data_IF_128374268055
#
_entry.id   IF_128374268055
#
_cell.length_a   1.000
_cell.length_b   1.000
_cell.length_c   1.000
_cell.angle_alpha   90.00
_cell.angle_beta   90.00
_cell.angle_gamma   90.00
#
_symmetry.space_group_name_H-M   'P 1'
#
loop_
_entity.id
_entity.type
_entity.pdbx_description
1 polymer ?
#
# COMPACT_ATOMS: atom_id res chain seq x y z
N UNK A 1 19.39 13.09 -16.72
CA UNK A 1 18.41 12.66 -16.10
C UNK A 1 18.89 11.70 -14.39
N UNK A 2 19.95 10.51 -14.60
CA UNK A 2 20.56 9.63 -13.73
C UNK A 2 20.67 10.81 -12.30
N UNK A 3 22.05 11.91 -12.63
CA UNK A 3 22.45 13.28 -11.81
C UNK A 3 21.28 13.26 -10.75
N UNK A 4 20.38 14.08 -11.46
CA UNK A 4 18.71 14.57 -10.76
C UNK A 4 18.49 13.60 -9.94
N UNK A 5 18.39 12.48 -9.71
CA UNK A 5 17.49 11.70 -9.21
C UNK A 5 18.83 11.32 -8.39
N UNK A 6 20.07 11.35 -8.29
CA UNK A 6 20.64 10.74 -7.53
C UNK A 6 20.93 12.12 -6.23
N UNK A 7 21.37 12.96 -7.08
CA UNK A 7 21.09 14.55 -5.96
C UNK A 7 19.98 14.61 -5.12
N UNK A 8 18.45 14.28 -5.67
CA UNK A 8 17.63 13.72 -5.14
C UNK A 8 17.39 12.77 -3.99
N UNK A 9 18.04 11.81 -3.79
CA UNK A 9 18.35 10.83 -3.16
C UNK A 9 19.34 11.10 -2.07
N UNK A 10 20.45 12.07 -2.46
CA UNK A 10 21.28 11.99 -1.22
C UNK A 10 20.63 13.25 -0.42
N UNK A 11 19.89 14.17 -1.12
CA UNK A 11 19.44 14.88 -0.18
C UNK A 11 18.35 14.64 0.73
N UNK A 12 18.04 13.73 -0.14
CA UNK A 12 16.87 13.09 1.25
C UNK A 12 16.92 12.08 2.16
N UNK A 13 18.29 11.72 2.00
CA UNK A 13 19.20 10.63 2.92
C UNK A 13 19.75 11.71 4.14
N UNK A 14 20.33 12.88 3.44
CA UNK A 14 20.90 14.14 4.30
C UNK A 14 19.79 14.19 5.26
N UNK A 15 18.13 14.88 4.74
CA UNK A 15 17.22 15.42 5.64
C UNK A 15 16.77 14.10 6.61
N UNK A 16 16.67 12.64 6.06
CA UNK A 16 16.43 11.87 6.81
C UNK A 16 17.26 11.74 8.03
N UNK A 17 18.49 11.48 7.68
CA UNK A 17 19.67 11.40 9.04
C UNK A 17 19.59 12.54 9.87
N UNK A 18 19.39 13.49 9.62
CA UNK A 18 19.06 14.78 10.50
C UNK A 18 17.99 14.65 11.22
N UNK A 19 16.92 14.45 10.58
CA UNK A 19 15.25 14.42 11.41
C UNK A 19 15.50 13.41 12.30
N UNK A 20 16.09 12.09 11.89
CA UNK A 20 15.99 10.56 12.68
C UNK A 20 16.45 10.82 13.84
N UNK A 21 17.90 11.77 14.51
CA UNK A 21 18.09 12.44 15.07
C UNK A 21 17.88 13.93 15.90
N UNK A 22 16.92 14.32 15.45
CA UNK A 22 16.28 15.04 16.22
C UNK A 22 14.93 15.10 17.29
N UNK A 23 14.50 15.95 17.91
CA UNK A 23 13.07 15.49 18.39
C UNK A 23 12.13 15.52 18.11
N UNK A 24 12.06 15.52 16.86
CA UNK A 24 10.65 15.01 15.83
C UNK A 24 10.96 13.28 14.87
N UNK A 25 12.13 12.78 15.81
CA UNK A 25 12.58 11.36 15.41
C UNK A 25 11.31 10.74 14.73
N UNK A 26 10.52 10.77 15.89
CA UNK A 26 9.25 9.71 15.86
C UNK A 26 8.16 10.04 14.24
N UNK A 27 7.89 11.49 14.11
CA UNK A 27 7.12 11.94 12.47
C UNK A 27 8.45 11.31 11.63
N UNK A 28 9.53 11.59 11.95
CA UNK A 28 10.54 10.71 10.80
C UNK A 28 10.58 9.59 10.48
N UNK A 29 10.45 8.72 11.62
CA UNK A 29 10.45 6.95 11.38
C UNK A 29 9.19 6.70 11.08
N UNK A 30 7.90 7.92 11.31
CA UNK A 30 6.60 7.23 10.71
C UNK A 30 6.44 6.87 9.76
N UNK A 31 7.11 8.34 8.86
CA UNK A 31 7.01 8.94 7.42
C UNK A 31 7.95 7.74 6.71
N UNK A 32 8.86 7.33 7.06
CA UNK A 32 9.99 6.35 6.78
C UNK A 32 9.12 4.92 6.82
N UNK A 33 8.73 4.79 7.77
CA UNK A 33 7.66 3.50 8.00
C UNK A 33 6.78 3.41 6.73
N UNK A 34 5.77 4.41 6.34
CA UNK A 34 5.23 4.50 5.77
C UNK A 34 5.15 4.51 4.10
N UNK A 35 6.44 4.95 3.51
CA UNK A 35 7.22 5.07 2.49
C UNK A 35 7.77 3.87 2.04
N UNK A 36 8.38 3.16 3.50
CA UNK A 36 9.14 1.66 2.94
C UNK A 36 7.54 0.69 2.52
N UNK A 37 6.66 0.22 2.83
CA UNK A 37 5.59 -0.59 3.02
C UNK A 37 4.87 0.03 2.25
N UNK A 38 4.30 1.19 1.48
CA UNK A 38 4.21 1.62 0.33
C UNK A 38 4.73 1.21 -1.32
N UNK A 39 6.55 1.56 -0.89
CA UNK A 39 6.91 0.98 -2.23
C UNK A 39 7.53 -0.11 -2.26
N UNK A 40 7.38 -0.92 -0.98
CA UNK A 40 8.17 -2.53 -1.01
C UNK A 40 6.91 -3.11 -1.85
N UNK A 41 5.96 -2.41 -0.95
CA UNK A 41 4.65 -3.50 -1.33
C UNK A 41 3.84 -3.32 -2.96
N UNK A 42 4.35 -2.02 -3.41
CA UNK A 42 3.75 -1.65 -4.78
C UNK A 42 4.95 -2.54 -5.66
N UNK A 43 6.43 -2.52 -5.33
CA UNK A 43 7.27 -3.10 -6.22
C UNK A 43 7.14 -4.64 -5.91
N UNK A 44 6.88 -5.51 -5.06
CA UNK A 44 6.78 -6.61 -4.76
C UNK A 44 5.18 -7.34 -5.26
N UNK A 45 4.09 -6.20 -5.77
CA UNK A 45 3.11 -6.76 -6.06
C UNK A 45 2.67 -6.71 -7.68
N UNK A 46 3.80 -6.23 -8.29
CA UNK A 46 3.91 -6.13 -9.66
C UNK A 46 4.00 -7.62 -10.03
N UNK A 47 5.07 -8.45 -9.68
CA UNK A 47 5.02 -9.49 -10.13
C UNK A 47 3.99 -10.60 -9.52
N UNK A 48 3.65 -10.45 -8.55
CA UNK A 48 1.96 -11.35 -8.26
C UNK A 48 1.38 -10.55 -9.24
N UNK A 49 1.15 -9.88 -9.49
CA UNK A 49 -0.11 -9.23 -10.39
C UNK A 49 0.24 -9.93 -11.75
N UNK A 50 1.48 -9.83 -12.43
CA UNK A 50 2.11 -10.91 -13.49
C UNK A 50 1.82 -12.41 -13.47
N UNK A 51 2.24 -12.88 -11.96
CA UNK A 51 1.62 -14.42 -11.58
C UNK A 51 -0.03 -14.82 -11.96
N UNK A 52 -0.76 -13.72 -10.95
CA UNK A 52 -2.16 -14.25 -11.08
C UNK A 52 -2.41 -13.97 -12.82
N UNK A 53 -2.13 -13.07 -13.62
CA UNK A 53 -2.31 -13.26 -15.15
C UNK A 53 -1.16 -14.58 -16.21
N UNK A 54 -0.23 -15.28 -15.44
CA UNK A 54 0.18 -16.66 -16.02
C UNK A 54 -0.59 -17.58 -15.34
N UNK A 55 -1.38 -17.99 -13.62
CA UNK A 55 -2.18 -18.78 -13.78
C UNK A 55 -3.41 -19.01 -14.38
N UNK A 56 -4.19 -17.78 -14.38
CA UNK A 56 -5.20 -18.06 -15.21
C UNK A 56 -4.94 -17.42 -16.83
N UNK A 57 -4.40 -18.07 -17.39
CA UNK A 57 -4.09 -17.46 -18.81
C UNK A 57 -4.09 -16.64 -19.50
N UNK A 58 -4.66 -14.80 -19.05
CA UNK A 58 -4.63 -14.35 -19.24
C UNK A 58 -4.11 -13.77 -20.24
N UNK A 59 -5.00 -13.75 -21.47
CA UNK A 59 -4.48 -14.17 -22.96
C UNK A 59 -4.60 -12.64 -23.48
N UNK A 60 -4.85 -11.50 -22.67
CA UNK A 60 -5.26 -10.43 -23.41
C UNK A 60 -4.56 -9.57 -22.65
N UNK A 61 -3.26 -9.83 -21.93
CA UNK A 61 -2.50 -8.51 -21.50
C UNK A 61 -1.40 -9.41 -21.39
N UNK A 62 -0.44 -9.53 -22.39
CA UNK A 62 1.09 -9.78 -22.72
C UNK A 62 2.12 -8.57 -22.34
N UNK A 63 1.31 -7.41 -22.87
CA UNK A 63 2.03 -6.66 -22.58
C UNK A 63 1.88 -5.68 -21.13
N UNK A 64 0.47 -6.03 -20.79
CA UNK A 64 0.52 -5.92 -18.98
C UNK A 64 1.22 -6.73 -18.19
N UNK A 65 1.62 -7.40 -18.49
CA UNK A 65 2.13 -8.57 -17.56
C UNK A 65 4.08 -8.28 -17.51
N UNK A 66 4.15 -7.92 -18.70
CA UNK A 66 5.77 -7.44 -19.13
C UNK A 66 5.52 -6.00 -18.05
N UNK A 67 4.90 -5.49 -17.81
CA UNK A 67 5.21 -3.81 -17.25
C UNK A 67 4.72 -3.81 -16.44
N UNK A 68 3.96 -4.88 -15.29
CA UNK A 68 4.22 -5.58 -13.86
C UNK A 68 5.34 -5.68 -13.45
N UNK A 69 6.37 -6.50 -14.73
CA UNK A 69 7.40 -6.90 -14.08
C UNK A 69 8.30 -5.94 -13.88
N UNK A 70 8.12 -4.82 -14.70
CA UNK A 70 9.08 -3.54 -14.22
C UNK A 70 9.76 -3.29 -13.07
N UNK A 71 8.21 -3.44 -11.84
CA UNK A 71 8.13 -2.50 -10.41
C UNK A 71 9.62 -3.23 -9.66
N UNK A 72 10.16 -4.77 -9.80
CA UNK A 72 10.86 -5.63 -9.26
C UNK A 72 11.89 -4.98 -9.07
N UNK A 73 12.44 -3.98 -10.25
CA UNK A 73 13.75 -3.38 -10.14
C UNK A 73 13.67 -2.58 -8.88
N UNK A 74 12.86 -2.25 -7.73
CA UNK A 74 12.88 -1.07 -6.80
C UNK A 74 13.19 -2.26 -5.67
N UNK A 75 13.07 -4.06 -5.91
CA UNK A 75 13.32 -4.71 -4.37
C UNK A 75 14.67 -4.82 -3.84
N UNK A 76 16.09 -4.46 -4.48
CA UNK A 76 17.12 -4.51 -4.29
C UNK A 76 17.28 -3.51 -3.55
N UNK A 77 16.64 -1.89 -3.43
CA UNK A 77 16.31 -0.81 -3.25
C UNK A 77 15.75 -1.21 -1.75
N UNK A 78 14.00 -2.01 -1.90
CA UNK A 78 13.67 -2.06 -0.70
C UNK A 78 14.51 -2.50 0.15
N UNK A 79 15.07 -3.72 0.18
CA UNK A 79 15.91 -4.62 1.11
C UNK A 79 16.93 -3.92 2.12
N UNK A 80 17.53 -3.09 1.08
CA UNK A 80 18.27 -1.69 1.77
C UNK A 80 17.83 -0.85 3.10
N UNK A 81 16.49 -0.43 2.63
CA UNK A 81 15.31 0.28 3.24
C UNK A 81 14.82 -0.72 4.41
N UNK A 82 14.61 -1.96 4.40
CA UNK A 82 14.19 -2.67 5.47
C UNK A 82 15.40 -2.88 6.19
N UNK A 83 16.79 -3.24 5.93
CA UNK A 83 17.76 -3.32 6.98
C UNK A 83 17.83 -1.88 7.74
N UNK A 84 18.07 -0.67 7.16
CA UNK A 84 18.13 0.66 7.81
C UNK A 84 16.54 0.71 8.97
N UNK A 85 15.64 0.21 8.58
CA UNK A 85 14.60 0.47 9.77
C UNK A 85 14.83 -0.43 11.06
N UNK A 86 15.41 -1.26 10.93
CA UNK A 86 16.00 -1.77 12.09
C UNK A 86 16.74 -0.89 13.26
N UNK A 87 17.39 0.14 12.58
CA UNK A 87 17.81 1.49 13.64
C UNK A 87 16.21 2.66 14.22
N UNK A 88 15.60 2.26 13.56
CA UNK A 88 14.14 2.90 14.17
C UNK A 88 13.40 2.57 15.18
N UNK A 89 14.00 1.09 15.32
CA UNK A 89 12.91 0.03 16.34
C UNK A 89 12.73 0.64 17.78
N UNK A 90 13.36 1.26 18.24
CA UNK A 90 13.23 1.53 19.77
C UNK A 90 12.07 2.88 19.89
N UNK A 91 12.06 3.46 18.59
CA UNK A 91 11.53 4.81 18.52
C UNK A 91 9.92 4.30 17.84
N UNK A 92 10.01 3.55 16.77
CA UNK A 92 8.43 2.89 15.89
C UNK A 92 7.64 1.83 17.00
N UNK A 93 8.36 1.04 17.83
CA UNK A 93 8.12 0.12 18.25
C UNK A 93 8.24 0.16 20.26
N UNK A 94 7.15 0.55 20.92
CA UNK A 94 7.08 0.36 21.97
C UNK A 94 7.59 -0.59 23.29
N UNK A 95 7.17 -1.64 22.30
CA UNK A 95 7.45 -3.37 23.48
C UNK A 95 8.69 -3.35 22.93
N UNK A 96 9.63 -2.63 22.26
CA UNK A 96 11.19 -2.94 22.06
C UNK A 96 11.75 -2.59 23.56
N UNK A 97 11.59 -1.42 24.08
CA UNK A 97 11.92 -0.68 25.18
C UNK A 97 11.29 -1.39 26.43
N UNK A 98 9.52 -1.82 26.15
CA UNK A 98 8.74 -2.02 27.21
C UNK A 98 8.03 -3.29 26.95
N UNK A 99 8.61 -4.28 27.43
CA UNK A 99 8.72 -5.99 26.29
C UNK A 99 7.03 -6.30 27.44
N UNK A 100 5.96 -6.38 26.55
CA UNK A 100 4.76 -7.44 26.96
C UNK A 100 4.78 -8.75 26.67
N UNK A 101 4.58 -9.41 28.22
CA UNK A 101 4.95 -10.79 28.81
C UNK A 101 3.92 -11.64 28.01
N UNK A 102 2.75 -11.18 27.96
CA UNK A 102 1.84 -11.92 27.23
C UNK A 102 1.75 -12.28 25.52
N UNK A 103 2.26 -10.97 25.09
CA UNK A 103 2.44 -11.27 23.59
C UNK A 103 4.30 -11.99 23.00
N UNK A 104 5.48 -12.16 24.21
CA UNK A 104 6.51 -11.87 24.06
C UNK A 104 7.05 -13.10 23.00
N UNK A 105 6.17 -14.37 22.83
CA UNK A 105 6.63 -15.27 22.16
C UNK A 105 6.72 -15.10 20.57
N UNK A 106 5.86 -13.77 20.52
CA UNK A 106 5.68 -12.69 18.78
C UNK A 106 6.61 -11.49 18.51
N UNK A 107 5.91 -11.28 19.80
CA UNK A 107 6.67 -8.99 20.17
C UNK A 107 8.05 -9.50 20.95
N UNK A 108 8.98 -9.83 20.25
CA UNK A 108 10.36 -9.84 20.87
C UNK A 108 11.60 -9.42 19.56
N UNK A 109 12.40 -8.61 20.14
CA UNK A 109 13.50 -7.77 18.76
C UNK A 109 14.01 -9.05 17.84
N UNK A 110 14.60 -10.42 18.34
CA UNK A 110 15.40 -11.05 17.59
C UNK A 110 14.41 -12.13 16.94
N UNK A 111 12.89 -12.84 17.11
CA UNK A 111 12.34 -12.90 16.00
C UNK A 111 11.58 -12.10 15.31
N UNK A 112 11.12 -10.89 15.70
CA UNK A 112 10.75 -9.86 14.85
C UNK A 112 11.26 -9.87 13.89
N UNK A 113 12.69 -9.38 13.96
CA UNK A 113 13.33 -9.45 12.83
C UNK A 113 14.28 -10.19 11.93
N UNK A 114 14.39 -11.19 12.70
CA UNK A 114 14.45 -12.40 11.87
C UNK A 114 13.46 -12.85 11.06
N UNK A 115 11.87 -12.73 10.97
CA UNK A 115 10.96 -13.02 10.63
C UNK A 115 10.69 -12.12 9.24
N UNK A 116 10.59 -10.97 9.94
CA UNK A 116 10.49 -9.28 8.49
C UNK A 116 11.65 -9.75 7.34
N UNK A 117 13.16 -9.97 7.60
CA UNK A 117 14.09 -9.78 7.15
C UNK A 117 13.92 -11.26 5.94
N UNK A 118 13.64 -12.50 6.65
CA UNK A 118 13.49 -14.17 6.31
C UNK A 118 12.36 -13.94 5.39
N UNK A 119 10.92 -13.47 5.56
CA UNK A 119 10.18 -12.87 4.72
C UNK A 119 10.53 -11.90 3.54
N UNK A 120 11.14 -11.05 3.90
CA UNK A 120 11.52 -9.86 2.59
C UNK A 120 12.69 -10.59 1.47
N UNK A 121 13.42 -11.34 2.28
CA UNK A 121 14.09 -12.21 1.18
C UNK A 121 13.69 -13.39 0.17
N UNK A 122 12.96 -13.81 1.13
CA UNK A 122 12.12 -15.01 0.45
C UNK A 122 11.25 -14.74 -0.70
N UNK A 123 10.58 -13.63 -0.59
CA UNK A 123 9.52 -12.72 -1.37
C UNK A 123 10.34 -12.31 -2.68
N UNK A 124 11.35 -11.67 -2.36
CA UNK A 124 12.22 -10.87 -3.14
C UNK A 124 12.83 -11.71 -4.44
N UNK A 125 13.57 -13.04 -3.50
CA UNK A 125 13.54 -13.87 -4.49
C UNK A 125 13.34 -15.07 -5.34
N UNK A 126 11.81 -15.09 -4.74
CA UNK A 126 10.93 -15.97 -5.50
C UNK A 126 10.64 -14.61 -6.48
N UNK A 127 10.44 -13.25 -6.45
CA UNK A 127 10.45 -12.52 -7.25
C UNK A 127 10.73 -12.00 -8.30
N UNK A 128 12.26 -12.19 -8.60
CA UNK A 128 13.28 -12.31 -9.10
C UNK A 128 13.33 -13.63 -9.68
N UNK A 129 12.89 -15.00 -9.38
CA UNK A 129 13.36 -15.81 -9.74
C UNK A 129 11.79 -16.31 -11.19
N UNK A 130 10.54 -15.80 -10.93
CA UNK A 130 9.83 -15.52 -12.03
C UNK A 130 9.91 -14.39 -12.51
N UNK A 131 10.59 -13.37 -12.00
CA UNK A 131 10.70 -12.35 -13.87
C UNK A 131 11.81 -13.23 -14.45
N UNK A 132 13.05 -13.53 -13.55
CA UNK A 132 13.75 -14.40 -14.70
C UNK A 132 13.32 -15.24 -15.77
N UNK A 133 12.15 -16.06 -15.14
CA UNK A 133 11.59 -17.02 -16.07
C UNK A 133 10.55 -16.51 -17.08
N UNK A 134 9.96 -15.29 -16.61
CA UNK A 134 9.37 -14.99 -17.91
C UNK A 134 9.92 -14.04 -18.94
N UNK A 135 11.50 -13.34 -18.17
CA UNK A 135 12.04 -12.71 -19.34
C UNK A 135 12.99 -13.49 -20.15
N UNK A 136 13.16 -14.55 -19.99
CA UNK A 136 14.37 -15.68 -20.25
C UNK A 136 13.89 -16.18 -21.82
N UNK A 137 12.02 -16.54 -21.58
CA UNK A 137 11.26 -16.77 -22.63
C UNK A 137 10.77 -16.24 -23.56
N UNK A 138 11.19 -14.95 -24.54
CA UNK A 138 10.48 -14.11 -25.18
C UNK A 138 10.53 -14.51 -26.76
N UNK A 139 11.20 -16.35 -26.73
CA UNK A 139 10.80 -16.70 -28.43
C UNK A 139 10.02 -18.20 -28.03
N UNK A 140 8.53 -17.98 -28.20
CA UNK A 140 7.94 -19.43 -29.15
C UNK A 140 8.34 -20.98 -29.93
N UNK A 141 7.81 -21.89 -29.39
CA UNK A 141 6.88 -22.16 -28.94
C UNK A 141 6.72 -22.54 -27.41
N UNK A 142 6.34 -22.36 -26.60
CA UNK A 142 5.70 -22.69 -25.18
C UNK A 142 5.80 -24.55 -25.33
N UNK A 143 6.91 -25.23 -25.00
CA UNK A 143 6.91 -27.00 -24.65
C UNK A 143 6.13 -26.87 -23.25
N UNK A 144 5.22 -28.06 -23.35
CA UNK A 144 4.17 -27.70 -21.89
C UNK A 144 4.54 -28.27 -20.61
N UNK A 145 5.95 -28.93 -20.89
CA UNK A 145 6.94 -28.62 -19.41
C UNK A 145 7.39 -27.45 -18.67
N UNK A 146 7.51 -26.29 -19.79
CA UNK A 146 8.20 -25.08 -19.51
C UNK A 146 6.93 -23.92 -19.24
N UNK A 147 5.80 -24.39 -19.30
CA UNK A 147 4.68 -23.24 -18.73
C UNK A 147 4.41 -24.16 -17.53
N UNK A 148 4.07 -25.72 -17.31
CA UNK A 148 3.96 -26.33 -16.15
C UNK A 148 5.20 -25.70 -15.26
N UNK A 149 6.41 -25.15 -15.34
CA UNK A 149 7.19 -24.62 -14.50
C UNK A 149 7.17 -23.50 -14.32
N UNK A 150 6.58 -22.74 -15.16
CA UNK A 150 6.64 -20.98 -14.88
C UNK A 150 5.18 -20.82 -13.51
N UNK A 151 4.32 -21.41 -14.03
CA UNK A 151 3.12 -21.66 -13.43
C UNK A 151 2.98 -22.29 -12.42
N UNK A 152 3.88 -23.43 -11.64
CA UNK A 152 4.58 -23.31 -10.64
C UNK A 152 5.15 -22.48 -9.47
N UNK A 153 6.32 -21.69 -10.19
CA UNK A 153 6.89 -20.36 -9.93
C UNK A 153 5.91 -19.14 -9.54
N UNK A 154 4.84 -19.52 -10.24
CA UNK A 154 3.84 -18.26 -10.23
C UNK A 154 2.81 -18.87 -8.84
N UNK A 155 2.47 -20.15 -8.38
CA UNK A 155 1.54 -20.12 -7.56
C UNK A 155 2.65 -20.19 -6.06
N UNK A 156 3.76 -20.34 -6.62
CA UNK A 156 4.68 -20.06 -5.30
C UNK A 156 4.91 -18.38 -4.90
N UNK A 157 5.24 -18.12 -5.98
CA UNK A 157 5.35 -16.61 -5.74
C UNK A 157 3.82 -15.81 -5.07
N UNK A 158 2.46 -16.41 -5.27
CA UNK A 158 1.53 -15.35 -4.88
C UNK A 158 1.13 -16.07 -3.37
N UNK A 159 1.28 -17.24 -3.15
CA UNK A 159 1.16 -17.74 -1.91
C UNK A 159 2.41 -16.68 -1.15
N UNK A 160 3.54 -16.74 -1.53
CA UNK A 160 4.28 -16.28 -0.55
C UNK A 160 4.32 -14.28 -0.61
N UNK A 161 4.08 -14.35 -1.41
CA UNK A 161 3.36 -12.76 -2.25
C UNK A 161 2.28 -12.26 -0.91
N UNK A 162 1.37 -13.40 -0.66
CA UNK A 162 0.00 -13.12 0.18
C UNK A 162 0.39 -13.23 1.42
N UNK A 163 1.34 -14.10 1.82
CA UNK A 163 1.74 -14.92 3.79
C UNK A 163 2.90 -13.36 4.07
N UNK A 164 3.65 -13.17 3.34
CA UNK A 164 4.75 -12.04 3.23
C UNK A 164 4.36 -10.52 3.59
N UNK A 165 2.94 -10.23 2.39
CA UNK A 165 2.82 -8.71 2.68
C UNK A 165 1.19 -8.71 3.75
N UNK A 166 0.48 -9.97 4.23
CA UNK A 166 0.09 -10.08 5.44
C UNK A 166 0.85 -9.88 6.53
N UNK A 167 1.81 -10.34 6.61
CA UNK A 167 2.67 -10.45 7.93
C UNK A 167 3.32 -9.13 7.80
N UNK A 168 3.40 -7.94 6.86
CA UNK A 168 4.12 -6.90 7.12
C UNK A 168 2.96 -5.92 7.31
N UNK A 169 1.76 -6.35 6.83
CA UNK A 169 0.50 -5.80 8.07
C UNK A 169 0.81 -5.94 9.36
N UNK A 170 0.54 -7.08 9.72
CA UNK A 170 0.52 -7.60 11.28
C UNK A 170 1.82 -7.33 11.94
N UNK A 171 2.96 -7.04 11.49
CA UNK A 171 4.73 -6.94 11.80
C UNK A 171 4.68 -5.62 11.86
N UNK A 172 4.94 -4.79 10.61
CA UNK A 172 5.55 -3.54 10.74
C UNK A 172 4.43 -2.19 11.14
N UNK A 173 2.92 -2.50 10.80
CA UNK A 173 2.08 -1.83 11.27
C UNK A 173 1.07 -1.75 12.49
N UNK A 174 0.52 -3.23 12.54
CA UNK A 174 0.06 -3.60 13.87
C UNK A 174 0.15 -3.64 14.96
N UNK A 175 1.46 -3.74 15.01
CA UNK A 175 2.27 -3.85 15.99
C UNK A 175 3.00 -2.48 16.99
N UNK A 176 2.56 -1.33 16.06
CA UNK A 176 3.08 0.13 16.41
C UNK A 176 1.89 0.17 17.96
N UNK A 177 1.11 -0.20 18.09
CA UNK A 177 -0.14 -0.54 18.73
C UNK A 177 -0.59 -2.14 18.95
N UNK A 178 0.41 -2.18 20.24
CA UNK A 178 0.41 -3.85 20.78
C UNK A 178 -1.12 -4.27 21.68
N UNK A 179 -1.99 -3.34 22.22
CA UNK A 179 -3.11 -3.20 22.75
C UNK A 179 -3.96 -3.81 21.43
N UNK A 180 -4.29 -3.22 20.41
CA UNK A 180 -5.03 -3.87 19.28
C UNK A 180 -4.66 -4.66 18.62
N UNK A 181 -5.36 -5.39 18.10
CA UNK A 181 -5.59 -6.71 17.09
C UNK A 181 -6.61 -6.92 15.92
N UNK A 182 -6.28 -6.83 14.99
CA UNK A 182 -7.55 -7.39 13.68
C UNK A 182 -7.29 -8.84 12.89
N UNK A 183 -7.41 -9.72 13.30
CA UNK A 183 -7.35 -10.99 12.75
C UNK A 183 -7.62 -10.70 10.81
N UNK A 184 -8.41 -9.70 10.70
CA UNK A 184 -8.18 -9.38 9.49
C UNK A 184 -7.78 -8.38 8.63
N UNK A 185 -7.01 -7.52 9.45
CA UNK A 185 -5.80 -6.49 8.97
C UNK A 185 -5.00 -7.08 8.09
N UNK A 186 -3.85 -7.92 7.86
CA UNK A 186 -3.04 -8.80 7.06
C UNK A 186 -3.47 -8.58 5.84
N UNK A 187 -5.34 -9.13 5.41
CA UNK A 187 -6.00 -9.33 4.56
C UNK A 187 -5.98 -8.18 3.92
N UNK A 188 -6.54 -7.16 4.74
CA UNK A 188 -6.96 -5.74 4.58
C UNK A 188 -5.59 -5.05 3.94
N UNK A 189 -4.04 -5.04 4.57
CA UNK A 189 -2.86 -4.66 3.92
C UNK A 189 -2.85 -5.53 2.96
N UNK A 190 -3.05 -6.43 2.30
CA UNK A 190 -2.26 -7.30 1.09
C UNK A 190 -3.76 -6.70 0.40
N UNK A 191 -4.72 -6.58 0.45
CA UNK A 191 -5.94 -6.17 -1.14
C UNK A 191 -5.52 -4.72 -0.98
N UNK A 192 -5.48 -3.75 -0.13
CA UNK A 192 -4.77 -2.82 -0.52
C UNK A 192 -3.52 -2.47 -0.85
N UNK A 193 -2.86 -3.20 -1.16
CA UNK A 193 -1.42 -3.01 -1.60
C UNK A 193 -1.75 -3.41 -3.16
N UNK A 194 -2.79 -4.08 -3.73
CA UNK A 194 -3.20 -4.91 -4.86
C UNK A 194 -4.16 -3.75 -5.70
N UNK A 195 -4.45 -3.13 -4.63
CA UNK A 195 -5.74 -2.33 -5.28
C UNK A 195 -4.39 -1.01 -6.24
N UNK A 196 -3.86 -0.44 -4.75
CA UNK A 196 -3.00 0.58 -5.59
C UNK A 196 -1.75 0.26 -6.61
N UNK A 197 -1.45 -1.25 -6.55
CA UNK A 197 -0.60 -1.82 -7.77
C UNK A 197 -1.17 -1.69 -8.93
N UNK A 198 -2.74 -2.10 -9.21
CA UNK A 198 -3.68 -1.54 -10.02
C UNK A 198 -3.79 -0.37 -10.72
N UNK A 199 -3.57 0.45 -10.01
CA UNK A 199 -3.89 1.96 -9.95
C UNK A 199 -2.58 2.24 -10.75
N UNK A 200 -1.43 1.87 -10.20
CA UNK A 200 -0.17 1.87 -10.49
C UNK A 200 0.24 1.51 -11.81
N UNK A 201 -0.07 0.03 -12.05
CA UNK A 201 -0.10 -0.46 -13.80
C UNK A 201 -0.89 0.54 -14.84
N UNK A 202 -2.20 0.74 -14.59
CA UNK A 202 -2.77 1.62 -15.27
C UNK A 202 -2.32 2.85 -15.70
N UNK A 203 -1.89 3.40 -14.59
CA UNK A 203 -0.97 4.40 -15.13
C UNK A 203 0.44 4.31 -16.38
N UNK A 204 0.99 3.40 -16.15
CA UNK A 204 2.08 2.50 -16.69
C UNK A 204 2.01 1.83 -18.13
N UNK A 205 0.82 1.68 -18.32
CA UNK A 205 0.00 0.79 -19.23
C UNK A 205 -0.50 1.93 -20.34
N UNK A 206 -0.84 2.66 -20.04
CA UNK A 206 -1.34 3.75 -20.59
C UNK A 206 -0.45 4.81 -21.43
N UNK A 207 0.51 5.25 -20.45
CA UNK A 207 1.87 5.55 -20.70
C UNK A 207 2.94 5.16 -21.24
N UNK A 208 2.59 3.61 -21.46
CA UNK A 208 3.25 2.98 -22.27
C UNK A 208 3.10 2.79 -23.63
N UNK A 209 1.79 2.82 -23.55
CA UNK A 209 1.06 2.51 -24.90
C UNK A 209 0.81 3.79 -25.59
N UNK A 210 0.42 5.26 -24.86
CA UNK A 210 0.91 6.44 -25.48
C UNK A 210 2.06 6.73 -26.42
N UNK A 211 3.38 5.74 -25.76
CA UNK A 211 4.92 6.40 -25.95
C UNK A 211 5.37 5.62 -27.51
N UNK A 212 4.11 4.58 -27.63
CA UNK A 212 4.34 3.43 -29.14
C UNK A 212 5.33 2.25 -28.42
N UNK A 213 5.63 2.58 -27.07
CA UNK A 213 6.61 1.09 -26.38
C UNK A 213 5.52 -0.20 -26.09
N UNK A 214 4.09 -0.07 -25.73
CA UNK A 214 3.28 -0.92 -25.96
C UNK A 214 2.07 -0.60 -26.82
N UNK A 215 1.58 -2.33 -27.57
CA UNK A 215 0.79 -2.13 -28.25
C UNK A 215 -0.10 -2.69 -27.48
N UNK A 216 -1.36 -2.19 -26.66
CA UNK A 216 -2.17 -2.77 -26.03
C UNK A 216 -3.95 -1.95 -27.01
N UNK A 217 -4.22 -3.53 -27.23
CA UNK A 217 -6.28 -3.03 -27.35
C UNK A 217 -6.60 -2.13 -26.57
N UNK A 218 -8.06 -1.60 -26.82
CA UNK A 218 -9.10 -0.55 -25.74
C UNK A 218 -9.37 -1.44 -25.08
N UNK A 219 -9.55 -2.94 -25.58
CA UNK A 219 -10.35 -3.97 -24.49
C UNK A 219 -9.18 -4.28 -23.10
N UNK A 220 -8.26 -4.61 -23.67
CA UNK A 220 -7.03 -4.71 -22.50
C UNK A 220 -6.85 -3.91 -21.30
N UNK A 221 -7.10 -2.22 -21.85
CA UNK A 221 -7.33 -1.13 -20.94
C UNK A 221 -8.63 -1.38 -20.17
N UNK A 222 -9.71 -1.34 -20.42
CA UNK A 222 -11.04 -1.65 -20.11
C UNK A 222 -10.80 -2.84 -18.58
N UNK A 223 -10.47 -4.39 -19.65
CA UNK A 223 -10.44 -5.40 -18.45
C UNK A 223 -9.27 -5.11 -17.13
N UNK A 224 -8.02 -4.10 -17.47
CA UNK A 224 -7.44 -3.47 -16.79
C UNK A 224 -8.35 -3.18 -15.62
N UNK A 225 -9.37 -1.61 -16.00
CA UNK A 225 -10.00 -0.77 -15.35
C UNK A 225 -11.32 -1.56 -14.25
N UNK A 226 -11.63 -2.89 -14.59
CA UNK A 226 -12.44 -3.69 -14.38
C UNK A 226 -12.17 -4.43 -12.88
N UNK A 227 -10.39 -4.94 -13.23
CA UNK A 227 -9.54 -5.44 -12.41
C UNK A 227 -9.29 -4.46 -10.62
N UNK A 228 -8.59 -3.17 -11.71
CA UNK A 228 -8.81 -2.08 -10.35
C UNK A 228 -10.04 -1.71 -9.86
N UNK A 229 -11.30 -2.03 -10.35
CA UNK A 229 -12.97 -2.12 -9.51
C UNK A 229 -12.69 -2.70 -8.59
N UNK A 230 -12.90 -4.15 -8.96
CA UNK A 230 -12.58 -5.10 -8.22
C UNK A 230 -12.18 -4.98 -7.10
N UNK A 231 -10.95 -4.53 -7.39
CA UNK A 231 -10.00 -4.51 -6.06
C UNK A 231 -10.25 -3.47 -5.07
N UNK A 232 -10.81 -2.10 -5.54
CA UNK A 232 -11.21 -0.94 -5.08
C UNK A 232 -12.55 -1.40 -4.02
N UNK A 233 -13.22 -2.31 -4.64
CA UNK A 233 -14.94 -2.63 -3.65
C UNK A 233 -14.00 -3.78 -3.33
N UNK A 234 -12.63 -4.76 -2.92
CA UNK A 234 -12.63 -5.80 -1.73
C UNK A 234 -12.03 -4.75 -0.59
N UNK A 235 -10.87 -3.99 -1.18
CA UNK A 235 -10.73 -2.98 0.00
C UNK A 235 -11.59 -2.28 0.65
N UNK A 236 -12.76 -1.96 0.06
CA UNK A 236 -13.47 -1.00 0.92
C UNK A 236 -14.32 -2.41 1.60
N UNK A 237 -14.61 -3.62 1.09
CA UNK A 237 -14.97 -4.67 2.42
C UNK A 237 -14.26 -5.23 2.99
N UNK A 238 -12.83 -5.04 2.98
CA UNK A 238 -12.41 -5.36 4.07
C UNK A 238 -12.21 -4.24 5.29
N UNK A 239 -12.10 -3.14 4.78
CA UNK A 239 -12.51 -2.27 5.79
C UNK A 239 -13.48 -2.16 6.33
N UNK A 240 -14.83 -1.60 5.60
CA UNK A 240 -16.25 -1.82 6.42
C UNK A 240 -15.99 -3.45 6.99
N UNK A 241 -15.58 -4.48 7.28
CA UNK A 241 -15.89 -6.12 7.93
C UNK A 241 -15.16 -5.72 9.49
N UNK A 242 -13.71 -5.00 9.12
CA UNK A 242 -12.94 -4.83 10.39
C UNK A 242 -14.26 -3.55 11.31
N UNK A 243 -14.07 -2.86 10.66
CA UNK A 243 -15.39 -1.40 11.20
C UNK A 243 -16.49 -2.11 11.92
N UNK A 244 -17.23 -2.51 11.13
CA UNK A 244 -18.51 -3.35 11.49
C UNK A 244 -18.36 -4.03 12.88
N UNK A 245 -17.65 -5.15 12.74
CA UNK A 245 -17.72 -5.75 13.85
C UNK A 245 -16.52 -5.26 14.92
N UNK A 246 -15.63 -4.65 15.31
CA UNK A 246 -15.17 -3.85 16.00
C UNK A 246 -16.39 -2.68 16.41
N UNK A 247 -17.18 -2.26 15.90
CA UNK A 247 -18.29 -1.32 16.64
C UNK A 247 -19.59 -2.15 16.98
N UNK A 248 -19.78 -3.15 16.53
CA UNK A 248 -20.64 -3.75 17.15
C UNK A 248 -20.11 -4.86 18.30
N UNK A 249 -19.05 -5.25 18.58
CA UNK A 249 -18.29 -5.44 20.20
C UNK A 249 -18.41 -4.59 20.72
N UNK A 250 -17.85 -3.66 20.73
CA UNK A 250 -17.95 -2.00 21.74
C UNK A 250 -16.64 -2.39 22.52
N UNK A 251 -15.56 -3.31 22.17
CA UNK A 251 -14.75 -3.46 23.83
C UNK A 251 -13.81 -2.36 23.29
N UNK A 252 -13.93 -1.79 24.21
CA UNK A 252 -13.15 -0.68 24.90
C UNK A 252 -11.90 -0.26 24.55
N UNK A 253 -10.73 -1.54 24.24
CA UNK A 253 -9.51 -1.51 23.97
C UNK A 253 -9.54 -1.48 22.12
N UNK A 254 -10.27 -2.24 21.59
CA UNK A 254 -11.02 -2.52 20.24
C UNK A 254 -10.98 -0.89 19.66
N UNK A 255 -12.07 -0.56 20.09
CA UNK A 255 -12.85 0.80 19.84
C UNK A 255 -11.60 1.85 19.63
N UNK A 256 -10.89 1.98 20.62
CA UNK A 256 -10.25 3.02 20.70
C UNK A 256 -9.16 3.57 19.16
N UNK A 257 -8.73 2.51 18.81
CA UNK A 257 -7.91 2.37 17.20
C UNK A 257 -8.68 3.53 16.76
N UNK A 258 -10.27 2.76 16.50
CA UNK A 258 -10.91 3.37 15.23
C UNK A 258 -11.44 4.84 15.63
N UNK A 259 -11.89 4.71 17.10
CA UNK A 259 -11.95 6.50 17.55
C UNK A 259 -10.99 7.28 17.25
N UNK A 260 -9.67 7.10 17.84
CA UNK A 260 -8.77 8.21 17.81
C UNK A 260 -8.01 8.29 15.78
N UNK A 261 -8.97 7.45 15.00
CA UNK A 261 -8.10 7.64 13.81
C UNK A 261 -9.55 8.30 12.70
N UNK A 262 -10.73 7.93 13.09
CA UNK A 262 -11.99 8.68 12.53
C UNK A 262 -13.07 9.54 13.40
N UNK A 263 -12.90 9.77 14.87
CA UNK A 263 -13.82 10.86 15.28
C UNK A 263 -12.47 12.02 15.93
N UNK A 264 -10.88 11.61 16.37
CA UNK A 264 -10.26 12.83 16.16
C UNK A 264 -9.71 13.84 15.22
N UNK A 265 -9.61 15.00 15.01
CA UNK A 265 -8.66 15.89 14.18
C UNK A 265 -7.58 15.33 14.68
N UNK A 266 -6.33 15.54 13.29
CA UNK A 266 -6.61 16.00 12.12
C UNK A 266 -7.29 14.45 11.52
N UNK A 267 -7.18 13.49 12.26
CA UNK A 267 -7.39 12.53 11.32
C UNK A 267 -8.41 11.71 10.90
N UNK A 268 -9.95 12.28 11.22
CA UNK A 268 -11.48 12.46 11.09
C UNK A 268 -10.68 13.05 9.13
N UNK A 269 -10.80 14.36 9.54
CA UNK A 269 -10.44 14.47 7.96
C UNK A 269 -9.92 13.56 6.99
N UNK A 270 -8.26 13.12 7.59
CA UNK A 270 -7.76 12.11 6.38
C UNK A 270 -8.51 10.92 6.00
N UNK A 271 -9.41 10.93 7.16
CA UNK A 271 -10.66 9.35 6.60
C UNK A 271 -11.12 9.59 5.51
N UNK A 272 -12.07 10.99 6.29
CA UNK A 272 -12.54 11.56 5.01
C UNK A 272 -12.08 11.62 3.70
N UNK A 273 -11.16 12.27 3.41
CA UNK A 273 -10.15 12.41 1.99
C UNK A 273 -9.85 10.78 1.73
N UNK A 274 -9.37 10.00 2.43
CA UNK A 274 -9.33 8.85 1.84
C UNK A 274 -10.46 7.76 1.53
N UNK A 275 -11.46 7.65 1.83
CA UNK A 275 -12.86 7.38 1.83
C UNK A 275 -13.54 8.12 0.16
N UNK A 276 -13.19 9.43 0.54
CA UNK A 276 -14.36 10.16 -0.78
C UNK A 276 -13.27 9.99 -2.23
N UNK A 277 -11.72 10.92 -1.56
CA UNK A 277 -10.85 10.55 -3.36
C UNK A 277 -10.41 8.45 -3.45
N UNK A 278 -10.12 8.26 -2.23
CA UNK A 278 -9.74 6.66 -2.83
C UNK A 278 -10.65 5.68 -3.19
N UNK A 279 -12.24 6.03 -2.59
CA UNK A 279 -13.13 4.81 -2.99
C UNK A 279 -14.10 5.55 -3.77
N UNK A 280 -14.59 6.62 -3.28
CA UNK A 280 -16.15 7.01 -3.94
C UNK A 280 -15.94 7.63 -5.25
N UNK A 281 -14.79 8.43 -5.54
CA UNK A 281 -14.73 9.03 -6.59
C UNK A 281 -14.32 7.58 -7.85
N UNK A 282 -13.09 7.16 -7.66
CA UNK A 282 -12.99 5.96 -7.92
C UNK A 282 -14.21 4.83 -8.27
N UNK A 283 -15.17 4.59 -7.38
CA UNK A 283 -16.19 3.56 -7.40
C UNK A 283 -16.67 4.22 -8.76
N UNK A 284 -17.39 5.48 -8.75
CA UNK A 284 -18.50 6.04 -9.19
C UNK A 284 -18.03 6.12 -10.84
N UNK A 285 -16.59 6.50 -10.91
CA UNK A 285 -16.13 6.25 -12.29
C UNK A 285 -16.08 5.00 -12.98
N UNK A 286 -15.17 4.11 -12.35
CA UNK A 286 -14.93 2.72 -12.43
C UNK A 286 -16.01 2.09 -12.57
N UNK A 287 -17.31 1.99 -12.19
CA UNK A 287 -18.52 0.94 -12.18
C UNK A 287 -19.22 0.98 -13.81
N UNK A 288 -18.67 2.81 -14.45
CA UNK A 288 -19.66 2.80 -15.76
C UNK A 288 -18.61 1.96 -16.96
N UNK A 289 -17.36 1.38 -16.14
CA UNK A 289 -16.80 0.51 -17.09
C UNK A 289 -16.95 -0.68 -17.02
N UNK A 290 -17.65 -1.65 -15.86
CA UNK A 290 -18.64 -2.65 -15.88
C UNK A 290 -19.13 -2.92 -17.46
N UNK A 291 -19.89 -2.32 -17.59
CA UNK A 291 -21.27 -2.73 -18.73
C UNK A 291 -20.48 -1.46 -19.72
N UNK A 292 -20.00 -1.04 -19.59
CA UNK A 292 -19.78 0.25 -21.09
C UNK A 292 -18.84 -0.59 -21.86
N UNK A 293 -18.82 0.85 -22.88
CA UNK A 293 -17.60 0.63 -24.18
C UNK A 293 -16.25 0.83 -23.51
N UNK A 294 -15.19 0.29 -24.50
CA UNK A 294 -13.83 0.82 -24.01
C UNK A 294 -13.69 2.50 -23.68
N UNK A 295 -12.63 2.91 -23.21
CA UNK A 295 -12.21 4.34 -23.05
C UNK A 295 -12.11 4.98 -24.47
N UNK A 296 -12.57 5.82 -25.17
CA UNK A 296 -11.86 6.42 -26.18
C UNK A 296 -10.84 7.44 -25.81
N UNK A 297 -10.76 8.18 -24.27
CA UNK A 297 -10.08 8.78 -23.85
C UNK A 297 -9.55 8.20 -22.39
N UNK A 298 -8.15 8.29 -22.29
CA UNK A 298 -7.43 7.46 -21.13
C UNK A 298 -7.07 8.17 -20.04
N UNK A 299 -7.38 9.70 -20.41
CA UNK A 299 -6.93 10.16 -19.49
C UNK A 299 -7.64 10.61 -17.82
N UNK A 300 -9.09 10.11 -18.05
CA UNK A 300 -9.85 10.00 -16.54
C UNK A 300 -9.62 8.56 -16.42
N UNK A 301 -9.23 7.57 -16.37
CA UNK A 301 -8.77 6.25 -15.81
C UNK A 301 -7.61 6.73 -15.55
N UNK A 302 -6.25 7.67 -15.73
CA UNK A 302 -5.29 8.26 -15.28
C UNK A 302 -5.26 9.04 -13.71
N UNK A 303 -6.15 9.42 -14.20
CA UNK A 303 -6.44 10.74 -13.02
C UNK A 303 -7.07 9.69 -11.74
N UNK A 304 -8.02 9.10 -11.86
CA UNK A 304 -8.30 8.03 -10.78
C UNK A 304 -7.74 7.53 -10.63
N UNK A 305 -6.56 6.71 -11.45
CA UNK A 305 -5.75 6.02 -10.48
C UNK A 305 -4.71 6.27 -10.05
N UNK A 306 -4.75 8.03 -10.06
CA UNK A 306 -3.19 8.78 -9.61
C UNK A 306 -3.86 8.52 -7.78
N UNK A 307 -5.60 8.71 -7.84
CA UNK A 307 -6.44 9.56 -6.96
C UNK A 307 -6.22 8.11 -5.86
N UNK A 308 -6.51 6.75 -6.42
CA UNK A 308 -6.16 5.40 -5.72
C UNK A 308 -4.54 5.44 -5.49
N UNK A 309 -3.56 5.60 -5.71
CA UNK A 309 -2.76 6.00 -5.24
C UNK A 309 -2.11 6.93 -3.98
N UNK A 310 -2.69 7.94 -4.28
CA UNK A 310 -2.41 9.09 -3.20
C UNK A 310 -3.18 8.80 -2.00
N UNK A 311 -4.41 8.08 -2.35
CA UNK A 311 -5.43 7.90 -1.30
C UNK A 311 -4.66 6.84 -0.46
N UNK A 312 -4.14 5.35 -0.87
CA UNK A 312 -3.43 4.47 -0.14
C UNK A 312 -2.41 4.82 0.50
N UNK A 313 -1.51 5.92 -0.24
CA UNK A 313 -0.66 6.46 0.51
C UNK A 313 -0.69 7.07 1.78
N UNK A 314 -2.04 7.70 1.66
CA UNK A 314 -2.76 8.77 2.65
C UNK A 314 -3.24 8.05 3.95
N UNK A 315 -3.85 6.85 3.40
CA UNK A 315 -4.16 5.60 4.37
C UNK A 315 -3.23 4.94 5.18
N UNK A 316 -1.98 4.67 4.65
CA UNK A 316 -0.56 4.53 5.17
C UNK A 316 -0.67 5.20 6.43
N UNK A 317 -0.28 6.41 6.02
CA UNK A 317 -0.02 7.57 7.16
C UNK A 317 -1.43 7.33 8.05
N UNK A 318 -2.53 7.69 7.92
CA UNK A 318 -3.80 7.41 8.38
C UNK A 318 -3.45 5.67 9.74
N UNK A 319 -2.72 5.23 9.49
CA UNK A 319 -2.88 3.92 10.32
C UNK A 319 -1.77 3.84 11.17
N UNK A 320 -0.49 4.50 10.76
CA UNK A 320 1.01 4.56 11.21
C UNK A 320 0.57 5.81 12.40
N UNK A 321 0.40 6.73 11.85
CA UNK A 321 0.83 8.00 12.31
C UNK A 321 -0.02 8.19 14.25
N UNK A 322 -1.07 7.67 13.87
CA UNK A 322 -1.78 7.86 15.49
C UNK A 322 -1.05 7.05 16.05
N UNK A 323 -0.81 6.16 15.55
CA UNK A 323 -0.23 4.86 17.03
C UNK A 323 1.16 5.20 17.53
N UNK A 324 2.09 5.84 16.57
CA UNK A 324 3.51 6.43 16.68
C UNK A 324 3.50 7.94 17.36
N UNK A 325 2.84 8.66 16.95
CA UNK A 325 2.99 9.98 17.04
C UNK A 325 1.52 11.05 17.19
N UNK A 326 0.74 10.28 18.19
CA UNK A 326 -0.38 10.93 18.32
C UNK A 326 -1.00 12.64 17.92
N UNK A 327 0.14 13.47 18.41
CA UNK A 327 0.06 14.35 18.79
C UNK A 327 0.91 15.16 17.05
N UNK A 328 0.83 14.45 15.93
CA UNK A 328 1.59 14.85 14.92
C UNK A 328 0.90 15.66 14.39
N UNK A 329 1.23 17.11 13.87
CA UNK A 329 0.84 17.75 12.98
C UNK A 329 1.50 17.31 11.40
N UNK A 330 0.15 16.65 10.67
CA UNK A 330 0.53 16.48 9.27
C UNK A 330 1.57 17.58 8.63
N UNK A 331 2.23 16.84 7.86
CA UNK A 331 2.83 17.43 6.89
C UNK A 331 2.15 18.53 6.21
N UNK A 332 0.90 17.99 6.06
CA UNK A 332 0.21 18.91 4.83
C UNK A 332 -1.19 19.69 5.93
N UNK A 333 -0.64 19.65 7.46
CA UNK A 333 -1.57 20.37 8.05
C UNK A 333 -2.41 21.79 7.88
N UNK A 334 -0.77 22.72 7.64
CA UNK A 334 -1.26 24.09 7.53
C UNK A 334 -2.17 24.13 6.49
N UNK A 335 -2.67 23.35 5.15
CA UNK A 335 -3.55 23.29 4.49
C UNK A 335 -4.58 23.15 4.78
N UNK A 336 -4.63 21.89 5.15
CA UNK A 336 -6.15 21.02 6.11
C UNK A 336 -6.69 21.93 6.79
N UNK A 337 -5.70 22.77 7.86
CA UNK A 337 -6.29 23.75 8.92
C UNK A 337 -6.89 25.18 8.49
N UNK A 338 -6.28 25.22 7.55
CA UNK A 338 -6.82 26.75 6.64
C UNK A 338 -8.04 26.91 6.14
N UNK A 339 -8.52 24.89 5.46
CA UNK A 339 -9.53 24.90 5.09
C UNK A 339 -10.54 24.49 5.86
N UNK A 340 -10.39 23.82 6.84
CA UNK A 340 -11.06 23.78 8.03
C UNK A 340 -11.79 24.81 8.85
N UNK A 341 -10.85 25.68 8.77
CA UNK A 341 -10.88 26.91 10.18
C UNK A 341 -12.14 27.61 9.35
N UNK A 342 -11.32 27.33 8.03
CA UNK A 342 -12.66 28.13 6.95
C UNK A 342 -13.88 27.84 7.36
N UNK A 343 -14.29 26.46 7.30
CA UNK A 343 -15.41 25.67 7.42
C UNK A 343 -16.53 25.69 8.50
N UNK A 344 -15.02 25.61 9.55
CA UNK A 344 -15.60 25.41 10.87
C UNK A 344 -16.19 27.01 11.90
N UNK A 345 -15.59 28.22 10.74
CA UNK A 345 -16.57 29.89 10.99
C UNK A 345 -17.62 29.80 10.26
N UNK A 346 -17.78 28.75 9.23
CA UNK A 346 -18.89 29.07 8.38
C UNK A 346 -20.02 28.48 9.19
N UNK A 347 -19.97 27.76 10.00
CA UNK A 347 -21.29 27.15 10.85
C UNK A 347 -21.27 27.43 12.35
N UNK A 348 -21.65 28.23 12.70
CA UNK A 348 -22.10 29.12 14.47
C UNK A 348 -22.71 27.82 14.82
N UNK A 349 -23.51 26.71 14.30
CA UNK A 349 -24.57 26.27 15.22
C UNK A 349 -23.76 25.32 15.77
N UNK A 350 -22.88 24.86 15.36
CA UNK A 350 -21.81 23.80 16.14
C UNK A 350 -21.19 24.59 17.48
N UNK A 351 -20.50 25.66 17.62
CA UNK A 351 -20.16 25.74 18.96
C UNK A 351 -20.82 25.63 20.68
N UNK A 352 -22.35 25.61 20.18
CA UNK A 352 -23.15 25.24 21.72
C UNK A 352 -23.04 23.81 21.94
N UNK A 353 -22.83 22.90 21.13
CA UNK A 353 -22.68 21.10 21.36
C UNK A 353 -21.30 21.15 22.02
N UNK A 354 -20.73 21.72 22.00
CA UNK A 354 -19.01 21.53 22.76
C UNK A 354 -18.81 22.08 24.40
N UNK A 355 -20.18 22.94 24.72
CA UNK A 355 -20.20 23.37 25.88
C UNK A 355 -20.84 23.23 26.84
N UNK A 356 -21.34 22.38 26.71
CA UNK A 356 -22.80 21.57 27.65
C UNK A 356 -22.41 20.52 28.06
#
# INVERSE_FOLDING_TARGET
MNVFWGLVALVGGIVFLVGANSNDASQVWSIYLVNLVFWSGLAATGPAIAGMMQVTEARWSPSVRRIALTTAGFLPVAFVLFLVLFAGQTVLYPWVTKPIPSKAAWLNPPFFWLRTWLCAVVLFAVCFAFVRALLRDAIPPEDGRERARRNRIAVILLTVWLVTVSLWGFDLIMSLDPKWYSGLFGGYFAVSTLYTAFCLLSIFTIRANARGRASMPPAAVQDEAKLQFAMSILWMYFFWSQYIVIWYGNVPVETRFFVERVFVQPWMTLAWVVLIVGWLIPFAYLLKRLTGRPPQRHAPLVVVAIFGLVAIFLERVFVVFPSVSPSARLPFGPLLYGFMENARNADPARQVIMTG
#
